data_IF_467170863782
#
_entry.id   IF_467170863782
#
_cell.length_a   1.000
_cell.length_b   1.000
_cell.length_c   1.000
_cell.angle_alpha   90.00
_cell.angle_beta   90.00
_cell.angle_gamma   90.00
#
_symmetry.space_group_name_H-M   'P 1'
#
loop_
_entity.id
_entity.type
_entity.pdbx_description
1 polymer ?
#
# COMPACT_ATOMS: atom_id res chain seq x y z
N UNK A 1 -13.00 28.56 -39.63
CA UNK A 1 -12.05 28.50 -37.87
C UNK A 1 -12.62 27.45 -37.43
N UNK A 2 -12.84 26.45 -37.62
CA UNK A 2 -13.08 25.51 -36.46
C UNK A 2 -11.99 25.79 -35.05
N UNK A 3 -12.70 26.09 -33.52
CA UNK A 3 -11.60 26.29 -32.73
C UNK A 3 -11.24 25.38 -32.62
N UNK A 4 -10.42 24.42 -32.42
CA UNK A 4 -9.43 23.06 -31.43
C UNK A 4 -9.88 23.58 -30.14
N UNK A 5 -10.91 22.77 -29.75
CA UNK A 5 -11.07 22.64 -28.18
C UNK A 5 -9.97 21.65 -27.75
N UNK A 6 -8.69 22.06 -27.44
CA UNK A 6 -8.09 21.71 -27.06
C UNK A 6 -8.60 21.51 -25.50
N UNK A 7 -9.19 20.11 -25.32
CA UNK A 7 -9.42 20.24 -23.56
C UNK A 7 -8.41 19.96 -22.76
N UNK A 8 -8.64 20.82 -22.34
CA UNK A 8 -7.53 21.05 -21.11
C UNK A 8 -7.43 19.99 -20.09
N UNK A 9 -6.83 19.04 -19.73
CA UNK A 9 -6.78 17.72 -19.21
C UNK A 9 -6.89 18.07 -18.05
N UNK A 10 -8.20 17.47 -17.24
CA UNK A 10 -8.92 17.83 -16.12
C UNK A 10 -7.20 16.68 -15.21
N UNK A 11 -7.62 17.27 -13.65
CA UNK A 11 -7.17 17.11 -12.87
C UNK A 11 -6.68 15.85 -12.55
N UNK A 12 -7.64 14.88 -12.84
CA UNK A 12 -7.82 13.19 -12.60
C UNK A 12 -6.87 13.11 -13.89
N UNK A 13 -6.65 13.34 -15.06
CA UNK A 13 -5.90 12.70 -16.75
C UNK A 13 -4.10 13.09 -16.14
N UNK A 14 -3.88 13.52 -15.69
CA UNK A 14 -2.58 14.17 -15.01
C UNK A 14 -1.99 12.68 -14.21
N UNK A 15 -2.48 12.30 -12.94
CA UNK A 15 -1.65 11.29 -12.26
C UNK A 15 -2.02 9.67 -13.40
N UNK A 16 -3.67 9.64 -14.17
CA UNK A 16 -3.54 8.45 -14.53
C UNK A 16 -2.66 8.30 -16.16
N UNK A 17 -2.44 9.51 -16.69
CA UNK A 17 -0.92 9.46 -17.24
C UNK A 17 0.13 9.22 -17.33
N UNK A 18 0.57 9.76 -16.34
CA UNK A 18 1.84 9.30 -15.61
C UNK A 18 2.01 8.51 -15.12
N UNK A 19 0.79 8.00 -14.69
CA UNK A 19 1.15 6.48 -13.95
C UNK A 19 0.88 5.11 -14.94
N UNK A 20 0.29 5.50 -16.16
CA UNK A 20 0.33 5.07 -16.87
C UNK A 20 1.78 4.75 -17.86
N UNK A 21 2.34 5.69 -18.29
CA UNK A 21 3.66 5.93 -18.76
C UNK A 21 4.84 5.64 -18.29
N UNK A 22 4.51 5.26 -16.62
CA UNK A 22 5.74 5.00 -15.94
C UNK A 22 5.53 3.51 -14.92
N UNK A 23 4.14 2.67 -15.75
CA UNK A 23 3.45 1.39 -15.26
C UNK A 23 3.40 0.87 -14.23
N UNK A 24 2.86 2.06 -13.67
CA UNK A 24 2.56 1.77 -12.11
C UNK A 24 0.68 2.49 -12.04
N UNK A 25 0.06 1.80 -13.13
CA UNK A 25 -1.40 2.68 -13.31
C UNK A 25 -2.31 1.98 -11.97
N UNK A 26 -1.80 0.67 -11.38
CA UNK A 26 -2.12 -0.17 -10.00
C UNK A 26 -2.36 0.38 -9.02
N UNK A 27 -1.37 1.84 -8.71
CA UNK A 27 -1.16 2.56 -7.49
C UNK A 27 -1.65 3.56 -8.08
N UNK A 28 -2.76 4.50 -9.32
CA UNK A 28 -3.19 5.74 -9.68
C UNK A 28 -4.03 6.29 -9.16
N UNK A 29 -5.07 5.12 -8.22
CA UNK A 29 -6.21 5.40 -7.04
C UNK A 29 -5.60 6.38 -6.29
N UNK A 30 -5.09 5.51 -4.93
CA UNK A 30 -4.04 5.85 -3.95
C UNK A 30 -3.08 7.16 -4.54
N UNK A 31 -2.70 7.19 -5.70
CA UNK A 31 -1.66 8.41 -6.06
C UNK A 31 -2.34 9.68 -6.07
N UNK A 32 -4.10 9.74 -6.44
CA UNK A 32 -4.83 10.92 -6.72
C UNK A 32 -5.17 11.32 -5.42
N UNK A 33 -5.32 10.41 -4.26
CA UNK A 33 -5.86 10.87 -2.90
C UNK A 33 -4.50 11.54 -2.20
N UNK A 34 -3.20 11.20 -2.53
CA UNK A 34 -2.05 11.53 -2.15
C UNK A 34 -1.39 12.82 -2.71
N UNK A 35 -1.97 13.07 -3.90
CA UNK A 35 -1.83 14.35 -4.57
C UNK A 35 -2.68 15.21 -4.17
N UNK A 36 -4.10 15.16 -4.40
CA UNK A 36 -4.95 15.98 -3.44
C UNK A 36 -4.94 16.52 -1.97
N UNK A 37 -4.16 15.17 -1.09
CA UNK A 37 -3.63 16.17 0.35
C UNK A 37 -2.43 17.09 0.16
N UNK A 38 -1.30 16.40 -0.83
CA UNK A 38 -0.10 17.13 -1.25
C UNK A 38 -0.29 18.03 -1.70
N UNK A 39 -1.92 18.98 -2.48
CA UNK A 39 -1.11 19.77 -2.65
C UNK A 39 -2.02 20.98 -1.64
N UNK A 40 -2.89 20.79 -0.97
CA UNK A 40 -3.39 21.17 0.00
C UNK A 40 -2.43 21.57 0.58
N UNK A 41 -0.63 20.86 1.02
CA UNK A 41 -0.09 21.26 1.89
C UNK A 41 1.11 21.93 1.50
N UNK A 42 1.72 21.70 0.43
CA UNK A 42 2.74 21.44 -0.47
C UNK A 42 2.29 22.44 -1.83
N UNK A 43 1.33 22.46 -2.33
CA UNK A 43 1.14 23.25 -3.52
C UNK A 43 1.42 24.51 -3.66
N UNK A 44 2.00 25.46 -2.68
CA UNK A 44 2.31 26.30 -3.15
C UNK A 44 4.35 26.24 -3.52
N UNK A 45 5.13 24.99 -2.52
CA UNK A 45 6.40 24.66 -2.70
C UNK A 45 6.28 23.97 -4.35
N UNK A 46 5.66 22.88 -4.78
CA UNK A 46 5.44 22.16 -5.91
C UNK A 46 4.72 22.02 -6.73
N UNK A 47 5.27 21.94 -8.40
CA UNK A 47 4.10 21.96 -8.95
C UNK A 47 3.09 20.53 -9.35
N UNK A 48 2.18 20.64 -9.17
CA UNK A 48 1.43 19.03 -9.19
C UNK A 48 1.90 17.94 -10.26
N UNK A 49 2.84 17.91 -11.43
CA UNK A 49 3.52 16.70 -11.82
C UNK A 49 4.46 16.36 -10.84
N UNK A 50 5.26 17.73 -10.56
CA UNK A 50 5.91 16.98 -9.44
C UNK A 50 5.72 16.49 -7.84
N UNK A 51 4.58 16.55 -7.39
CA UNK A 51 3.88 16.05 -6.34
C UNK A 51 3.47 14.86 -7.01
N UNK A 52 2.73 14.45 -8.12
CA UNK A 52 2.15 13.58 -8.67
C UNK A 52 3.58 11.86 -8.90
N UNK A 53 4.70 12.52 -9.28
CA UNK A 53 5.75 11.72 -9.36
C UNK A 53 6.33 11.50 -7.87
N UNK A 54 6.21 11.83 -7.19
CA UNK A 54 6.60 12.29 -5.82
C UNK A 54 5.85 10.86 -4.82
N UNK A 55 4.32 11.56 -5.28
CA UNK A 55 3.19 10.16 -4.58
C UNK A 55 3.18 8.92 -5.32
N UNK A 56 3.45 9.16 -6.64
CA UNK A 56 3.44 7.61 -6.91
C UNK A 56 4.90 6.93 -7.06
N UNK A 57 5.91 7.67 -6.30
CA UNK A 57 7.18 6.82 -6.25
C UNK A 57 7.02 6.53 -4.32
N UNK A 58 6.66 7.19 -3.91
CA UNK A 58 6.19 6.87 -2.35
C UNK A 58 5.89 5.82 -2.43
N UNK A 59 4.43 5.80 -2.98
CA UNK A 59 2.87 4.59 -2.52
C UNK A 59 4.02 3.42 -3.81
N UNK A 60 4.74 3.19 -4.59
CA UNK A 60 5.66 2.37 -5.80
C UNK A 60 6.77 1.83 -4.38
N UNK A 61 6.62 2.46 -3.63
CA UNK A 61 7.96 2.14 -2.51
C UNK A 61 7.21 1.65 -1.19
N UNK A 62 6.02 1.80 -0.36
CA UNK A 62 5.47 1.53 0.48
C UNK A 62 4.11 0.56 0.07
N UNK A 63 3.38 0.19 -1.12
CA UNK A 63 2.62 -0.38 -1.44
C UNK A 63 2.99 -2.34 -1.70
N UNK A 64 2.02 -3.08 -1.64
CA UNK A 64 1.90 -4.59 -1.81
C UNK A 64 2.78 -4.57 -3.28
N UNK A 65 3.69 -5.69 -3.77
CA UNK A 65 4.04 -6.02 -4.51
C UNK A 65 4.59 -5.38 -5.90
N UNK A 66 5.07 -4.18 -5.30
CA UNK A 66 5.85 -3.23 -6.35
C UNK A 66 6.97 -3.55 -6.60
N UNK A 67 7.68 -4.44 -7.40
CA UNK A 67 8.53 -5.16 -7.65
C UNK A 67 10.05 -4.10 -8.41
N UNK A 68 9.57 -3.33 -9.26
CA UNK A 68 10.28 -2.23 -9.05
C UNK A 68 9.87 -0.91 -8.85
N UNK A 69 10.62 -0.57 -7.90
CA UNK A 69 10.56 1.16 -7.36
C UNK A 69 10.79 1.73 -8.83
N UNK A 70 9.88 2.53 -8.96
CA UNK A 70 9.93 3.40 -9.72
C UNK A 70 11.22 4.57 -10.09
N UNK A 71 11.86 4.55 -11.00
CA UNK A 71 13.15 5.11 -11.35
C UNK A 71 12.86 6.36 -11.41
N UNK A 72 13.85 7.37 -10.57
CA UNK A 72 13.38 8.38 -10.20
C UNK A 72 14.13 9.13 -11.70
N UNK A 73 15.42 9.17 -12.35
CA UNK A 73 16.15 9.57 -13.87
C UNK A 73 14.60 9.29 -14.34
N UNK A 74 14.59 8.01 -14.81
CA UNK A 74 13.64 7.60 -15.80
C UNK A 74 12.56 8.34 -15.81
N UNK A 75 11.55 8.96 -14.75
CA UNK A 75 10.48 9.47 -14.48
C UNK A 75 10.61 10.86 -14.65
N UNK A 76 12.07 11.18 -14.22
CA UNK A 76 12.50 13.11 -15.00
C UNK A 76 12.60 13.33 -15.76
N UNK A 77 13.53 12.13 -16.64
CA UNK A 77 13.37 12.54 -18.02
C UNK A 77 12.43 12.59 -19.10
N UNK A 78 11.33 11.50 -18.72
CA UNK A 78 9.88 11.07 -19.57
C UNK A 78 9.69 12.78 -19.06
N UNK A 79 9.29 13.05 -18.80
CA UNK A 79 8.38 14.53 -18.01
C UNK A 79 8.93 16.20 -18.17
N UNK A 80 10.65 16.03 -18.38
CA UNK A 80 11.45 16.86 -18.17
C UNK A 80 11.09 17.91 -17.18
N UNK A 81 11.20 16.76 -15.45
CA UNK A 81 11.44 17.23 -14.55
C UNK A 81 12.60 17.70 -13.70
N UNK A 82 12.83 18.43 -12.73
CA UNK A 82 13.99 18.37 -12.22
C UNK A 82 14.38 17.26 -10.79
N UNK A 83 15.27 16.36 -10.80
CA UNK A 83 15.61 15.38 -9.86
C UNK A 83 15.78 15.81 -8.61
N UNK A 84 15.58 16.83 -8.30
CA UNK A 84 16.39 17.37 -7.30
C UNK A 84 14.93 17.63 -6.30
N UNK A 85 14.25 18.59 -7.11
CA UNK A 85 12.47 18.91 -7.15
C UNK A 85 11.71 17.76 -6.47
N UNK A 86 12.13 16.44 -7.20
CA UNK A 86 11.11 15.36 -7.40
C UNK A 86 11.89 14.59 -5.70
N UNK A 87 12.92 14.58 -5.51
CA UNK A 87 13.33 14.07 -4.58
C UNK A 87 12.95 14.61 -2.89
N UNK A 88 13.07 16.03 -2.94
CA UNK A 88 12.30 17.15 -2.48
C UNK A 88 10.84 16.95 -1.75
N UNK A 89 10.03 16.80 -2.84
CA UNK A 89 8.68 17.08 -2.75
C UNK A 89 8.81 15.48 -2.21
N UNK A 90 8.91 14.19 -2.85
CA UNK A 90 8.96 13.15 -1.60
C UNK A 90 9.50 12.81 -0.45
N UNK A 91 9.95 13.66 0.08
CA UNK A 91 11.20 13.57 1.90
C UNK A 91 10.04 14.69 2.28
N UNK A 92 9.52 15.37 2.15
CA UNK A 92 8.62 16.46 2.26
C UNK A 92 7.01 15.52 2.29
N UNK A 93 6.75 14.71 1.39
CA UNK A 93 5.38 14.03 1.27
C UNK A 93 5.69 13.22 2.83
N UNK A 94 6.59 12.34 2.61
CA UNK A 94 7.13 11.12 3.67
C UNK A 94 7.04 11.91 4.94
N UNK A 95 7.38 12.99 5.39
CA UNK A 95 7.78 13.62 6.18
C UNK A 95 6.12 13.82 7.21
N UNK A 96 5.08 14.09 5.91
CA UNK A 96 3.37 14.44 6.47
C UNK A 96 3.13 13.34 6.63
N UNK A 97 3.51 12.08 5.93
CA UNK A 97 2.54 10.65 5.96
C UNK A 97 2.84 9.88 7.23
N UNK A 98 3.36 10.18 7.65
CA UNK A 98 4.71 9.27 8.60
C UNK A 98 5.15 8.37 8.09
N UNK A 99 6.13 7.46 8.97
CA UNK A 99 7.36 6.74 8.56
C UNK A 99 6.58 4.93 8.40
N UNK A 100 6.30 4.69 7.81
CA UNK A 100 6.18 2.95 7.66
C UNK A 100 6.74 2.08 9.59
N UNK A 101 6.13 1.20 9.48
CA UNK A 101 6.92 0.45 10.12
C UNK A 101 8.12 0.11 10.20
N UNK A 102 8.93 -0.01 11.06
CA UNK A 102 10.49 -0.33 10.92
C UNK A 102 10.59 -1.77 9.78
N UNK A 103 11.26 -2.26 9.29
CA UNK A 103 11.53 -3.04 8.23
C UNK A 103 11.02 -4.66 9.18
N UNK A 104 12.08 -4.69 10.40
CA UNK A 104 12.02 -6.07 11.24
C UNK A 104 10.66 -6.15 11.60
N UNK A 105 9.75 -5.50 11.85
CA UNK A 105 8.90 -5.13 12.11
C UNK A 105 8.02 -5.76 11.05
N UNK A 106 8.14 -5.08 10.17
CA UNK A 106 7.31 -5.84 8.45
C UNK A 106 7.71 -7.07 7.96
N UNK A 107 8.91 -7.46 8.53
CA UNK A 107 9.25 -9.02 8.20
C UNK A 107 8.36 -9.63 8.71
N UNK A 108 8.26 -9.36 9.93
CA UNK A 108 7.93 -10.22 11.01
C UNK A 108 6.47 -9.82 10.61
N UNK A 109 5.73 -9.83 10.86
CA UNK A 109 4.18 -10.02 10.59
C UNK A 109 3.75 -10.49 8.75
N UNK A 110 4.79 -9.81 7.96
CA UNK A 110 4.57 -10.90 7.17
C UNK A 110 4.99 -12.17 7.03
N UNK A 111 5.68 -12.87 7.53
CA UNK A 111 6.03 -14.29 8.06
C UNK A 111 4.94 -14.63 9.06
N UNK A 112 4.23 -14.16 10.19
CA UNK A 112 3.15 -14.14 10.45
C UNK A 112 2.05 -14.74 9.71
N UNK A 113 1.52 -13.47 8.87
CA UNK A 113 0.52 -13.77 7.92
C UNK A 113 0.66 -14.95 6.74
N UNK A 114 1.85 -15.17 6.29
CA UNK A 114 2.04 -16.67 5.24
C UNK A 114 2.13 -17.88 6.12
N UNK A 115 2.06 -17.69 7.98
CA UNK A 115 2.41 -18.42 8.73
C UNK A 115 0.56 -18.80 8.47
N UNK A 116 -0.01 -18.39 8.60
CA UNK A 116 -1.61 -18.32 8.87
C UNK A 116 -2.27 -18.59 7.76
N UNK A 117 -1.67 -18.18 6.27
CA UNK A 117 -2.14 -18.73 5.31
C UNK A 117 -1.77 -20.04 4.59
N UNK A 118 -1.09 -20.09 5.47
CA UNK A 118 -0.29 -21.90 5.77
C UNK A 118 -1.46 -22.84 6.20
N UNK A 119 -1.51 -22.55 7.22
CA UNK A 119 -2.04 -22.97 8.19
C UNK A 119 -3.83 -23.12 7.76
N UNK A 120 -4.54 -21.92 7.29
CA UNK A 120 -6.07 -22.07 6.70
C UNK A 120 -6.28 -22.96 5.59
N UNK A 121 -5.13 -22.86 4.65
CA UNK A 121 -5.02 -24.12 3.64
C UNK A 121 -4.89 -25.32 3.67
N UNK A 122 -4.09 -25.52 5.15
CA UNK A 122 -4.05 -26.78 5.91
C UNK A 122 -5.21 -27.94 6.01
N UNK A 123 -5.94 -26.32 6.80
CA UNK A 123 -7.51 -26.83 7.40
C UNK A 123 -8.73 -27.07 6.40
N UNK A 124 -8.52 -26.16 5.69
CA UNK A 124 -9.20 -26.01 4.13
C UNK A 124 -9.11 -27.81 3.27
N UNK A 125 -7.73 -28.14 3.34
CA UNK A 125 -7.58 -29.51 2.62
C UNK A 125 -8.02 -30.49 3.78
N UNK A 126 -8.47 -30.36 4.82
CA UNK A 126 -8.87 -31.80 5.63
C UNK A 126 -7.40 -31.98 6.32
N UNK A 127 -6.61 -31.40 6.03
CA UNK A 127 -5.39 -31.98 7.10
C UNK A 127 -5.43 -32.49 8.29
N UNK A 128 -4.75 -33.86 9.17
CA UNK A 128 -4.69 -34.05 10.50
C UNK A 128 -3.63 -33.33 10.86
N UNK A 129 -2.48 -32.72 10.38
CA UNK A 129 -1.38 -31.79 11.23
C UNK A 129 -1.14 -30.64 10.32
N UNK A 130 -0.47 -29.80 11.61
CA UNK A 130 -0.20 -28.38 10.55
C UNK A 130 1.33 -28.97 9.59
N UNK A 131 0.85 -27.90 8.98
CA UNK A 131 2.15 -27.97 8.04
C UNK A 131 3.90 -27.64 9.03
N UNK A 132 4.38 -28.71 8.50
CA UNK A 132 5.95 -28.16 9.05
C UNK A 132 6.76 -27.24 8.65
N UNK A 133 7.23 -26.62 9.66
CA UNK A 133 8.21 -25.07 9.40
C UNK A 133 9.60 -25.62 10.60
N UNK A 134 10.57 -25.97 9.51
CA UNK A 134 12.00 -26.43 10.57
C UNK A 134 12.42 -24.90 10.94
N UNK A 135 12.91 -24.55 11.86
CA UNK A 135 13.23 -23.65 12.48
C UNK A 135 13.05 -21.78 12.37
N UNK A 136 11.65 -21.97 12.62
CA UNK A 136 10.70 -20.99 13.31
C UNK A 136 10.35 -21.06 14.95
N UNK A 137 11.03 -20.14 15.31
CA UNK A 137 10.74 -20.22 16.41
C UNK A 137 9.35 -19.23 16.23
N UNK A 138 8.14 -20.23 16.45
CA UNK A 138 6.63 -19.74 15.98
C UNK A 138 6.20 -19.25 17.40
N UNK A 139 7.00 -19.36 18.24
CA UNK A 139 6.53 -18.70 19.58
C UNK A 139 6.68 -17.05 19.69
N UNK A 140 7.97 -16.78 18.83
CA UNK A 140 8.30 -15.56 18.69
C UNK A 140 7.55 -14.68 18.03
N UNK A 141 6.61 -15.41 17.20
CA UNK A 141 6.23 -14.85 15.86
C UNK A 141 4.56 -13.80 16.26
N UNK A 142 4.14 -14.48 16.97
CA UNK A 142 2.73 -14.14 17.49
C UNK A 142 2.04 -14.55 18.53
N UNK A 143 1.31 -14.08 19.35
CA UNK A 143 1.24 -15.03 20.83
C UNK A 143 -0.85 -15.59 20.49
N UNK A 144 -1.10 -15.36 19.46
CA UNK A 144 -2.73 -16.03 19.06
C UNK A 144 -1.75 -17.32 18.28
N UNK A 145 -0.87 -17.16 17.13
CA UNK A 145 -0.51 -18.64 17.10
C UNK A 145 0.17 -19.46 17.61
N UNK A 146 0.60 -19.23 18.95
CA UNK A 146 1.03 -20.06 19.97
C UNK A 146 -0.25 -20.75 20.16
N UNK A 147 -1.06 -19.64 20.44
CA UNK A 147 -2.30 -20.43 21.15
C UNK A 147 -2.78 -21.41 20.39
N UNK A 148 -3.11 -21.12 19.36
CA UNK A 148 -3.32 -22.00 18.17
C UNK A 148 -2.84 -23.70 17.88
N UNK A 149 -1.46 -22.87 17.96
CA UNK A 149 -0.82 -24.45 18.08
C UNK A 149 -0.64 -25.67 19.04
N UNK A 150 -1.23 -25.13 20.41
CA UNK A 150 -1.80 -25.66 21.33
C UNK A 150 -2.92 -26.42 21.20
N UNK A 151 -3.74 -26.08 20.12
CA UNK A 151 -4.78 -26.96 20.25
C UNK A 151 -4.62 -28.03 19.06
N UNK A 152 -5.59 -29.47 18.98
CA UNK A 152 -5.86 -30.16 17.97
C UNK A 152 -5.81 -29.58 16.90
N UNK A 153 -5.38 -29.87 15.75
CA UNK A 153 -5.11 -29.36 14.15
C UNK A 153 -6.83 -29.57 14.17
N UNK A 154 -7.86 -30.83 13.94
CA UNK A 154 -8.70 -31.06 13.87
C UNK A 154 -10.09 -29.80 14.59
N UNK A 155 -10.02 -29.52 15.37
CA UNK A 155 -10.55 -28.37 16.36
C UNK A 155 -10.28 -26.84 15.62
N UNK A 156 -9.56 -26.93 14.70
CA UNK A 156 -9.40 -25.61 14.04
C UNK A 156 -10.54 -25.01 13.41
N UNK A 157 -10.85 -23.55 13.56
CA UNK A 157 -11.73 -22.87 13.07
C UNK A 157 -11.73 -21.69 12.13
N UNK A 158 -11.44 -22.68 10.76
CA UNK A 158 -11.44 -21.94 9.29
C UNK A 158 -12.13 -20.63 9.15
N UNK A 159 -12.87 -20.34 9.82
CA UNK A 159 -13.68 -19.30 9.73
C UNK A 159 -13.21 -17.81 10.35
N UNK A 160 -12.34 -18.20 11.73
CA UNK A 160 -12.11 -17.72 12.84
C UNK A 160 -10.55 -17.14 12.23
N UNK A 161 -9.51 -18.67 11.63
CA UNK A 161 -8.84 -18.51 11.21
C UNK A 161 -8.37 -17.44 9.74
N UNK A 162 -9.72 -17.42 8.94
CA UNK A 162 -9.96 -15.94 7.70
C UNK A 162 -9.73 -15.04 8.32
N UNK A 163 -10.85 -14.97 9.49
CA UNK A 163 -10.56 -13.60 10.04
C UNK A 163 -9.59 -13.57 10.23
N UNK A 164 -8.66 -13.54 11.08
CA UNK A 164 -7.89 -13.41 11.98
C UNK A 164 -6.77 -12.96 10.87
N UNK A 165 -6.38 -13.64 9.69
CA UNK A 165 -5.53 -13.65 8.71
C UNK A 165 -6.27 -12.29 8.22
N UNK A 166 -7.00 -11.95 7.82
CA UNK A 166 -7.82 -10.44 7.07
C UNK A 166 -7.15 -9.30 8.20
N UNK A 167 -7.56 -9.63 9.53
CA UNK A 167 -6.64 -8.68 10.27
C UNK A 167 -5.54 -8.62 10.02
N UNK A 168 -4.49 -9.33 9.78
CA UNK A 168 -2.93 -9.40 9.93
C UNK A 168 -3.07 -8.97 8.56
N UNK A 169 -3.19 -8.81 7.30
CA UNK A 169 -3.08 -8.34 6.38
C UNK A 169 -3.77 -6.62 6.35
N UNK A 170 -4.60 -6.60 6.79
CA UNK A 170 -4.79 -5.28 6.98
C UNK A 170 -3.73 -4.33 8.05
N UNK A 171 -3.07 -4.97 8.89
CA UNK A 171 -2.22 -4.69 10.06
C UNK A 171 -0.97 -4.47 9.30
N UNK A 172 -0.59 -5.80 8.43
CA UNK A 172 0.05 -5.86 7.31
C UNK A 172 0.63 -4.52 6.45
N UNK A 173 -0.36 -3.85 5.82
CA UNK A 173 -1.00 -3.00 4.70
C UNK A 173 -0.49 -1.82 5.69
N UNK A 174 -1.52 -1.45 6.66
CA UNK A 174 -0.91 -0.31 7.53
C UNK A 174 0.25 0.04 7.65
N UNK A 175 1.21 -0.80 8.67
CA UNK A 175 2.49 -1.15 8.67
C UNK A 175 3.76 -0.73 7.86
N UNK A 176 2.96 -1.04 6.26
CA UNK A 176 3.55 -0.84 5.03
C UNK A 176 3.64 0.51 4.78
N UNK A 177 2.34 1.29 4.97
CA UNK A 177 2.21 2.38 4.24
C UNK A 177 2.32 3.21 5.67
N UNK A 178 2.48 3.25 6.68
CA UNK A 178 2.28 3.92 7.89
C UNK A 178 0.65 4.50 8.28
N UNK A 179 0.54 5.04 9.72
CA UNK A 179 -0.70 5.07 10.02
C UNK A 179 -1.50 6.23 9.02
N UNK A 180 -1.21 7.18 8.57
CA UNK A 180 -1.29 8.80 8.81
C UNK A 180 -1.64 8.16 6.68
N UNK A 181 -0.75 7.71 6.27
CA UNK A 181 -0.71 6.69 4.57
C UNK A 181 -2.31 6.04 4.84
N UNK A 182 -2.49 4.99 5.39
CA UNK A 182 -3.58 3.98 5.25
C UNK A 182 -4.87 4.83 5.95
N UNK A 183 -4.83 5.56 7.04
CA UNK A 183 -5.86 6.34 7.63
C UNK A 183 -6.24 7.15 5.95
N UNK A 184 -5.66 7.78 5.65
CA UNK A 184 -6.08 8.41 3.84
C UNK A 184 -6.43 7.63 2.85
N UNK A 185 -6.18 6.61 3.03
CA UNK A 185 -6.36 5.73 1.89
C UNK A 185 -8.17 4.94 2.25
N UNK A 186 -8.04 3.93 2.99
CA UNK A 186 -9.05 3.83 3.71
C UNK A 186 -10.26 4.88 3.93
N UNK A 187 -9.70 6.38 4.17
CA UNK A 187 -11.19 7.30 4.69
C UNK A 187 -11.87 7.84 3.17
N UNK A 188 -11.18 7.83 2.13
CA UNK A 188 -11.57 7.60 0.64
C UNK A 188 -12.84 6.60 0.23
N UNK A 189 -12.50 5.35 0.37
CA UNK A 189 -13.08 4.29 0.49
C UNK A 189 -14.40 4.05 1.13
N UNK A 190 -14.84 4.96 2.34
CA UNK A 190 -15.81 5.05 2.94
C UNK A 190 -16.75 6.30 2.20
N UNK A 191 -16.47 6.53 1.46
CA UNK A 191 -17.41 8.07 1.22
C UNK A 191 -18.05 7.98 0.08
N UNK A 192 -18.50 6.49 -0.40
CA UNK A 192 -19.78 6.88 -1.54
C UNK A 192 -20.63 5.43 -1.24
N UNK A 193 -21.56 6.43 0.04
CA UNK A 193 -23.09 6.25 0.16
C UNK A 193 -23.63 7.16 0.97
N UNK A 194 -23.90 8.02 1.31
CA UNK A 194 -25.11 9.04 1.50
C UNK A 194 -25.66 10.42 1.01
N UNK A 195 -25.84 10.37 -0.66
CA UNK A 195 -26.59 11.24 -1.28
C UNK A 195 -27.57 10.26 -1.83
N UNK A 196 -28.72 9.90 -1.21
CA UNK A 196 -30.06 9.62 -1.94
C UNK A 196 -30.96 9.92 -0.39
N UNK A 197 -31.76 11.06 -0.52
CA UNK A 197 -32.79 11.55 0.21
C UNK A 197 -33.59 12.34 -0.84
#
# INVERSE_FOLDING_TARGET
MLWNTESVPTDDSTVERISRDLGCAGVAEDARTVVVRAEAVLGYQYDRKVLTVAALRLLTRRSRGSRSSLERAAACDAFAMDPEAVAEAEAALAATLQSPADETDIRALRRTVITFQELLAAVEAGRSCAPYRPGSDLVGLDPALARLLEQPFDELDADALERHLERLEADLEMARLGVELYALLEGESGSVDDESG
#
